data_IF_378781094985
#
_entry.id   IF_378781094985
#
_cell.length_a   1.000
_cell.length_b   1.000
_cell.length_c   1.000
_cell.angle_alpha   90.00
_cell.angle_beta   90.00
_cell.angle_gamma   90.00
#
_symmetry.space_group_name_H-M   'P 1'
#
loop_
_entity.id
_entity.type
_entity.pdbx_description
1 polymer ?
#
# COMPACT_ATOMS: atom_id res chain seq x y z
N UNK A 1 -17.46 0.41 -36.19
CA UNK A 1 -16.84 -0.66 -35.61
C UNK A 1 -16.32 -0.73 -34.65
N UNK A 2 -16.83 -0.15 -33.25
CA UNK A 2 -15.66 -0.36 -32.35
C UNK A 2 -14.47 -1.27 -31.93
N UNK A 3 -13.17 -0.84 -31.86
CA UNK A 3 -12.34 -1.97 -31.41
C UNK A 3 -12.37 -2.18 -29.64
N UNK A 4 -12.78 -3.29 -29.35
CA UNK A 4 -12.43 -3.51 -27.74
C UNK A 4 -11.39 -3.26 -27.53
N UNK A 5 -11.10 -1.93 -26.38
CA UNK A 5 -9.31 -2.24 -25.42
C UNK A 5 -9.36 -3.56 -25.67
N UNK A 6 -8.17 -3.74 -26.07
CA UNK A 6 -6.88 -4.95 -25.89
C UNK A 6 -6.50 -5.38 -24.59
N UNK A 7 -7.02 -6.03 -23.29
CA UNK A 7 -6.04 -6.70 -22.63
C UNK A 7 -6.20 -5.83 -21.51
N UNK A 8 -7.21 -5.61 -20.54
CA UNK A 8 -6.90 -4.93 -19.51
C UNK A 8 -6.34 -6.43 -18.28
N UNK A 9 -5.42 -6.15 -17.68
CA UNK A 9 -4.74 -7.18 -16.58
C UNK A 9 -5.64 -7.04 -15.79
N UNK A 10 -5.69 -8.37 -15.40
CA UNK A 10 -6.71 -8.25 -13.50
C UNK A 10 -5.65 -7.48 -12.65
N UNK A 11 -6.87 -6.15 -12.12
CA UNK A 11 -6.17 -5.60 -11.13
C UNK A 11 -5.64 -6.47 -9.63
N UNK A 12 -4.48 -5.93 -9.48
CA UNK A 12 -4.23 -6.63 -8.57
C UNK A 12 -4.21 -5.84 -6.75
N UNK A 13 -4.65 -5.96 -5.67
CA UNK A 13 -4.84 -5.48 -4.55
C UNK A 13 -3.83 -5.83 -3.61
N UNK A 14 -3.29 -5.56 -3.27
CA UNK A 14 -2.40 -6.12 -2.23
C UNK A 14 -2.59 -5.60 -0.63
N UNK A 15 -2.11 -6.10 0.39
CA UNK A 15 -2.37 -5.94 1.92
C UNK A 15 -0.84 -6.67 2.67
N UNK A 16 -0.51 -6.14 3.22
CA UNK A 16 0.63 -6.78 4.35
C UNK A 16 -0.03 -6.91 5.94
N UNK A 17 -0.34 -7.82 6.60
CA UNK A 17 -0.81 -8.41 7.80
C UNK A 17 0.53 -8.91 8.58
N UNK A 18 1.19 -8.75 9.13
CA UNK A 18 2.37 -9.11 10.21
C UNK A 18 1.65 -9.83 11.83
N UNK A 19 1.81 -10.50 12.41
CA UNK A 19 1.45 -10.89 13.96
C UNK A 19 1.52 -10.44 14.36
N UNK A 20 1.66 -9.89 16.15
CA UNK A 20 1.57 -9.42 16.85
C UNK A 20 1.90 -7.54 16.82
N UNK A 21 0.90 -7.51 16.08
CA UNK A 21 0.77 -5.84 16.16
C UNK A 21 -1.34 -5.22 16.67
N UNK A 22 -1.07 -4.51 16.49
CA UNK A 22 -3.06 -3.99 16.58
C UNK A 22 -3.81 -4.55 15.77
N UNK A 23 -2.76 -4.84 14.52
CA UNK A 23 -3.82 -5.43 13.28
C UNK A 23 -4.02 -6.93 13.31
N UNK A 24 -5.33 -7.37 12.87
CA UNK A 24 -5.90 -9.03 12.88
C UNK A 24 -6.39 -8.96 11.60
N UNK A 25 -6.77 -10.57 11.18
CA UNK A 25 -7.23 -11.40 10.25
C UNK A 25 -8.64 -10.35 9.89
N UNK A 26 -9.33 -10.03 10.68
CA UNK A 26 -10.49 -9.26 10.78
C UNK A 26 -10.51 -7.90 9.73
N UNK A 27 -9.44 -7.36 9.96
CA UNK A 27 -8.95 -5.94 8.93
C UNK A 27 -8.79 -6.31 7.88
N UNK A 28 -8.14 -7.33 7.76
CA UNK A 28 -7.87 -7.89 6.08
C UNK A 28 -9.36 -8.49 5.43
N UNK A 29 -10.34 -8.77 6.23
CA UNK A 29 -11.48 -9.26 5.36
C UNK A 29 -12.35 -8.14 5.41
N UNK A 30 -12.31 -7.06 6.51
CA UNK A 30 -12.98 -5.89 6.28
C UNK A 30 -12.67 -4.72 4.74
N UNK A 31 -10.85 -4.63 4.97
CA UNK A 31 -10.44 -4.24 3.78
C UNK A 31 -10.96 -4.95 2.38
N UNK A 32 -10.73 -5.88 2.13
CA UNK A 32 -11.06 -7.07 1.04
C UNK A 32 -12.39 -6.59 0.68
N UNK A 33 -13.64 -6.53 1.45
CA UNK A 33 -15.06 -6.30 1.52
C UNK A 33 -15.19 -5.17 0.47
N UNK A 34 -14.47 -3.67 1.32
CA UNK A 34 -14.69 -2.81 0.99
C UNK A 34 -13.91 -2.61 -0.76
N UNK A 35 -13.11 -3.49 -0.76
CA UNK A 35 -12.03 -3.47 -2.15
C UNK A 35 -13.47 -4.08 -3.05
N UNK A 36 -13.84 -5.29 -2.94
CA UNK A 36 -14.88 -6.02 -3.75
C UNK A 36 -15.93 -5.52 -4.25
N UNK A 37 -16.32 -4.61 -2.77
CA UNK A 37 -17.83 -3.64 -3.16
C UNK A 37 -17.68 -2.93 -4.66
N UNK A 38 -16.47 -1.98 -5.00
CA UNK A 38 -15.91 -1.56 -6.02
C UNK A 38 -15.09 -1.85 -7.52
N UNK A 39 -14.33 -3.23 -7.07
CA UNK A 39 -13.85 -3.69 -7.89
C UNK A 39 -14.09 -5.38 -7.96
N UNK A 40 -15.06 -5.72 -8.26
CA UNK A 40 -15.62 -6.95 -8.09
C UNK A 40 -14.51 -8.51 -8.77
N UNK A 41 -13.91 -8.28 -9.47
CA UNK A 41 -13.14 -8.71 -10.37
C UNK A 41 -11.77 -8.25 -10.16
N UNK A 42 -11.08 -7.73 -9.34
CA UNK A 42 -9.81 -7.36 -8.32
C UNK A 42 -9.40 -8.58 -7.83
N UNK A 43 -7.98 -9.55 -7.88
CA UNK A 43 -7.48 -10.44 -7.26
C UNK A 43 -6.74 -9.78 -5.91
N UNK A 44 -7.18 -10.37 -4.83
CA UNK A 44 -6.83 -9.59 -3.35
C UNK A 44 -6.05 -10.13 -3.08
N UNK A 45 -4.87 -10.01 -2.42
CA UNK A 45 -3.71 -10.71 -1.83
C UNK A 45 -3.34 -10.02 -1.03
N UNK A 46 -2.94 -11.09 0.49
CA UNK A 46 -2.65 -10.55 1.61
C UNK A 46 -1.25 -11.01 1.69
N UNK A 47 -0.17 -10.58 2.04
CA UNK A 47 1.52 -11.03 2.60
C UNK A 47 0.84 -11.12 4.12
N UNK A 48 1.25 -12.47 4.58
CA UNK A 48 0.77 -12.64 5.87
C UNK A 48 1.33 -14.12 7.18
N UNK A 49 2.37 -13.93 8.15
CA UNK A 49 2.99 -14.86 8.54
C UNK A 49 1.34 -15.57 9.63
N UNK A 50 0.03 -15.19 9.34
CA UNK A 50 -1.34 -15.65 10.29
C UNK A 50 -2.39 -16.16 8.97
N UNK A 51 -3.52 -16.57 9.36
CA UNK A 51 -4.16 -17.41 8.58
C UNK A 51 -5.30 -15.72 8.07
N UNK A 52 -5.69 -15.70 6.85
CA UNK A 52 -6.28 -14.34 6.71
C UNK A 52 -7.47 -15.27 5.37
N UNK A 53 -8.53 -14.81 5.22
CA UNK A 53 -9.68 -15.11 4.65
C UNK A 53 -9.87 -14.45 3.29
N UNK A 54 -8.67 -15.23 2.48
CA UNK A 54 -8.44 -14.28 1.18
C UNK A 54 -7.29 -15.27 0.54
N UNK A 55 -6.87 -14.57 -0.39
CA UNK A 55 -5.55 -15.52 -1.13
C UNK A 55 -3.98 -14.77 0.06
N UNK A 56 -3.71 -15.85 0.25
CA UNK A 56 -2.40 -15.78 1.38
C UNK A 56 -1.40 -15.86 0.78
N UNK A 57 -0.25 -15.43 0.80
CA UNK A 57 1.34 -15.17 0.61
C UNK A 57 2.01 -15.42 1.34
N UNK A 58 2.80 -15.97 2.25
CA UNK A 58 3.36 -16.33 2.99
C UNK A 58 4.57 -15.03 3.15
N UNK A 59 4.67 -14.22 4.55
CA UNK A 59 5.93 -13.38 4.88
C UNK A 59 7.13 -14.62 5.12
N UNK A 60 8.41 -14.47 4.23
CA UNK A 60 9.69 -15.60 4.77
C UNK A 60 10.53 -14.33 5.28
N UNK A 61 10.32 -13.15 5.79
CA UNK A 61 11.13 -12.79 6.86
C UNK A 61 10.69 -12.55 8.36
N UNK A 62 11.84 -12.16 9.01
CA UNK A 62 10.88 -11.79 10.10
C UNK A 62 11.12 -10.21 10.52
N UNK A 63 11.00 -9.40 9.68
CA UNK A 63 11.23 -8.35 9.87
C UNK A 63 9.91 -7.47 10.36
N UNK A 64 10.24 -6.71 11.25
CA UNK A 64 8.83 -6.37 12.39
C UNK A 64 8.04 -5.14 11.95
N UNK A 65 6.49 -5.34 11.67
CA UNK A 65 5.98 -4.04 12.09
C UNK A 65 5.67 -3.99 10.29
N UNK A 66 5.85 -2.34 10.08
CA UNK A 66 5.77 -1.95 8.75
C UNK A 66 6.78 -2.37 8.06
N UNK A 67 7.98 -2.69 8.74
CA UNK A 67 9.33 -3.65 7.45
C UNK A 67 8.91 -4.56 6.95
N UNK A 68 7.66 -5.58 7.33
CA UNK A 68 7.43 -6.65 6.56
C UNK A 68 6.69 -6.29 5.31
N UNK A 69 6.10 -4.75 4.80
CA UNK A 69 5.98 -4.24 3.80
C UNK A 69 7.05 -3.83 2.11
N UNK A 70 8.35 -4.42 2.74
CA UNK A 70 9.28 -4.78 1.99
C UNK A 70 9.53 -5.74 1.03
N UNK A 71 8.68 -7.07 2.15
CA UNK A 71 8.25 -7.89 1.18
C UNK A 71 7.47 -8.13 0.30
N UNK A 72 6.30 -7.17 -0.33
CA UNK A 72 5.82 -6.81 -1.26
C UNK A 72 6.75 -6.97 -2.48
N UNK A 73 7.63 -6.28 -2.58
CA UNK A 73 8.91 -5.85 -3.68
C UNK A 73 9.59 -7.61 -4.44
N UNK A 74 9.21 -8.68 -3.80
CA UNK A 74 9.68 -9.88 -3.77
C UNK A 74 9.80 -9.72 -5.12
N UNK A 75 11.31 -10.53 -5.56
CA UNK A 75 11.31 -10.84 -7.13
C UNK A 75 10.03 -12.28 -7.63
N UNK A 76 9.67 -11.69 -8.80
CA UNK A 76 8.42 -12.95 -8.91
C UNK A 76 7.14 -12.89 -8.65
N UNK A 77 7.15 -12.03 -7.39
CA UNK A 77 6.08 -11.96 -6.78
C UNK A 77 4.29 -11.82 -7.54
N UNK A 78 4.67 -10.49 -8.42
CA UNK A 78 3.71 -10.01 -8.92
C UNK A 78 4.10 -9.86 -10.54
N UNK A 79 3.28 -10.57 -11.61
CA UNK A 79 3.39 -10.30 -12.71
C UNK A 79 2.68 -9.02 -13.61
N UNK A 80 1.44 -8.45 -13.07
CA UNK A 80 0.86 -7.51 -12.76
C UNK A 80 1.05 -6.06 -11.97
N UNK A 81 0.57 -5.34 -12.60
CA UNK A 81 0.39 -3.59 -11.73
C UNK A 81 -0.61 -3.89 -10.62
N UNK A 82 0.02 -3.52 -9.42
CA UNK A 82 -0.49 -3.57 -8.30
C UNK A 82 -0.79 -2.31 -7.38
N UNK A 83 -1.76 -2.47 -6.49
CA UNK A 83 -1.94 -1.21 -5.94
C UNK A 83 -1.81 -2.19 -4.25
N UNK A 84 -0.99 -1.50 -3.60
CA UNK A 84 -1.08 -1.48 -2.21
C UNK A 84 -1.79 -0.63 -1.05
N UNK A 85 -2.43 -1.43 -0.14
CA UNK A 85 -3.12 -0.69 0.90
C UNK A 85 -2.87 -1.01 2.27
N UNK A 86 -2.26 0.03 2.97
CA UNK A 86 -2.39 -0.27 4.42
C UNK A 86 -3.51 -0.79 4.84
N UNK A 87 -3.77 -1.14 6.22
CA UNK A 87 -5.09 -2.33 7.03
C UNK A 87 -6.08 -0.80 7.14
N UNK A 88 -5.25 0.21 8.02
CA UNK A 88 -5.70 1.32 8.58
C UNK A 88 -6.28 2.58 7.21
N UNK A 89 -6.87 1.60 5.95
CA UNK A 89 -7.39 2.40 5.02
C UNK A 89 -8.67 2.10 4.50
N UNK A 90 -9.77 3.27 4.40
CA UNK A 90 -11.10 2.50 4.12
C UNK A 90 -10.95 3.31 2.15
N UNK A 91 -11.75 1.72 1.17
CA UNK A 91 -11.80 2.14 -0.17
C UNK A 91 -13.33 2.77 -0.01
N UNK A 92 -13.55 3.90 -0.77
CA UNK A 92 -14.65 4.87 -0.53
C UNK A 92 -15.03 5.25 -2.32
N UNK A 93 -14.67 4.79 -3.09
CA UNK A 93 -14.69 4.57 -4.82
C UNK A 93 -13.91 3.80 -5.45
N UNK A 94 -14.66 3.41 -6.78
CA UNK A 94 -14.08 2.45 -7.73
C UNK A 94 -12.19 3.24 -8.00
N UNK A 95 -11.96 2.90 -7.73
CA UNK A 95 -9.90 3.29 -7.95
C UNK A 95 -9.10 2.59 -8.91
N UNK A 96 -9.77 1.90 -10.18
CA UNK A 96 -9.86 0.57 -11.01
C UNK A 96 -8.56 1.54 -11.71
N UNK A 97 -8.95 3.30 -12.16
CA UNK A 97 -8.14 3.75 -12.88
C UNK A 97 -6.83 4.64 -12.39
N UNK A 98 -6.73 4.07 -11.71
CA UNK A 98 -5.74 5.01 -10.39
C UNK A 98 -4.15 4.26 -11.30
N UNK A 99 -3.05 5.37 -11.34
CA UNK A 99 -2.24 5.49 -11.92
C UNK A 99 -0.72 3.74 -11.53
N UNK A 100 -0.66 3.30 -12.26
CA UNK A 100 0.26 1.91 -11.72
C UNK A 100 1.51 1.74 -12.69
N UNK A 101 1.92 2.81 -12.88
CA UNK A 101 3.11 2.68 -14.03
C UNK A 101 4.27 2.88 -13.20
N UNK A 102 5.14 4.03 -12.37
CA UNK A 102 5.91 4.04 -12.24
C UNK A 102 5.51 4.06 -10.82
N UNK A 103 6.42 3.67 -9.59
CA UNK A 103 6.25 3.83 -8.20
C UNK A 103 5.62 4.84 -7.70
N UNK A 104 4.23 5.34 -7.37
CA UNK A 104 3.37 6.20 -7.00
C UNK A 104 2.95 5.74 -5.52
N UNK A 105 3.15 6.55 -4.42
CA UNK A 105 2.85 6.74 -3.17
C UNK A 105 1.73 7.95 -2.83
N UNK A 106 1.33 7.80 -1.22
CA UNK A 106 0.22 8.49 -1.14
C UNK A 106 1.71 10.25 -0.67
N UNK A 107 1.24 11.12 -0.67
CA UNK A 107 1.37 12.46 -0.54
C UNK A 107 1.93 12.19 1.17
N UNK A 108 2.86 12.02 1.88
CA UNK A 108 3.11 12.86 2.86
C UNK A 108 1.76 14.08 3.82
N UNK A 109 1.13 13.01 4.70
CA UNK A 109 -0.14 14.37 4.94
C UNK A 109 0.39 15.63 5.79
N UNK A 110 1.63 15.83 6.41
CA UNK A 110 2.07 17.47 6.89
C UNK A 110 2.86 17.89 6.73
N UNK A 111 4.08 16.86 5.81
CA UNK A 111 5.41 17.46 4.43
C UNK A 111 5.17 17.46 3.36
N UNK A 112 4.94 18.73 3.06
CA UNK A 112 4.42 18.46 0.89
C UNK A 112 5.91 17.96 0.18
N UNK A 113 7.16 17.65 1.02
CA UNK A 113 8.07 17.25 -0.18
C UNK A 113 8.46 15.67 0.56
N UNK A 114 7.71 15.06 1.26
CA UNK A 114 7.75 13.51 1.76
C UNK A 114 6.76 12.88 1.17
N UNK A 115 6.75 11.60 1.12
CA UNK A 115 6.11 10.64 0.76
C UNK A 115 5.75 9.51 1.96
N UNK A 116 3.91 9.09 1.84
CA UNK A 116 4.02 7.68 2.54
C UNK A 116 3.73 6.12 2.00
N UNK A 117 4.03 5.47 2.66
CA UNK A 117 3.97 4.30 1.93
C UNK A 117 2.50 3.59 2.62
N UNK A 118 1.38 4.29 2.97
CA UNK A 118 0.09 3.54 3.18
C UNK A 118 -0.39 3.40 2.04
N UNK A 119 -0.34 3.78 0.85
CA UNK A 119 -1.14 3.50 -0.44
C UNK A 119 0.46 3.76 -1.87
N UNK A 120 0.26 2.63 -2.16
CA UNK A 120 1.33 2.36 -3.13
C UNK A 120 0.98 1.80 -4.01
N UNK A 121 1.06 2.36 -5.92
CA UNK A 121 1.26 1.81 -6.93
C UNK A 121 2.46 1.66 -7.71
N UNK A 122 2.14 0.44 -8.15
CA UNK A 122 3.66 0.31 -9.48
C UNK A 122 3.44 -1.07 -10.30
N UNK A 123 3.78 -0.45 -11.44
CA UNK A 123 3.93 -1.65 -12.57
C UNK A 123 5.25 -1.96 -13.12
N UNK A 124 6.29 -1.71 -12.79
CA UNK A 124 7.76 -1.95 -13.05
C UNK A 124 8.60 -3.02 -12.23
N UNK A 125 9.36 -3.44 -12.48
CA UNK A 125 10.57 -4.35 -11.46
C UNK A 125 11.15 -3.33 -10.12
N UNK A 126 10.40 -3.59 -8.98
CA UNK A 126 11.14 -2.86 -7.84
C UNK A 126 11.81 -4.05 -7.13
N UNK A 127 11.96 -5.33 -7.91
CA UNK A 127 12.87 -6.33 -6.93
C UNK A 127 14.25 -5.72 -6.18
N UNK A 128 14.77 -5.03 -6.64
CA UNK A 128 16.05 -3.92 -6.35
C UNK A 128 16.06 -3.47 -4.61
N UNK A 129 14.80 -3.11 -4.59
CA UNK A 129 14.01 -2.77 -3.33
C UNK A 129 14.43 -3.80 -2.23
N UNK A 130 13.62 -4.49 -2.32
CA UNK A 130 13.76 -6.10 -1.58
C UNK A 130 15.18 -6.56 -1.59
N UNK A 131 16.34 -6.69 -2.30
CA UNK A 131 17.45 -7.32 -2.22
C UNK A 131 18.34 -6.42 -1.50
N UNK A 132 17.82 -4.86 -1.69
CA UNK A 132 18.41 -4.02 -1.00
C UNK A 132 18.66 -3.88 0.81
N UNK A 133 17.49 -4.22 1.03
CA UNK A 133 16.70 -4.16 2.22
C UNK A 133 17.40 -5.24 2.65
N UNK A 134 17.03 -6.46 1.79
CA UNK A 134 17.31 -7.93 2.50
C UNK A 134 19.10 -8.03 2.87
N UNK A 135 19.92 -7.38 2.45
CA UNK A 135 21.21 -7.45 2.50
C UNK A 135 21.74 -6.43 4.10
N UNK A 136 20.88 -6.15 4.46
CA UNK A 136 21.19 -5.01 5.58
C UNK A 136 20.15 -4.27 6.44
N UNK A 137 19.04 -5.19 6.66
CA UNK A 137 18.17 -4.68 6.81
C UNK A 137 18.20 -4.12 8.69
N UNK A 138 19.10 -4.63 9.66
CA UNK A 138 19.13 -3.87 10.64
C UNK A 138 19.54 -2.77 10.44
N UNK A 139 20.97 -2.10 9.58
CA UNK A 139 21.37 -0.82 9.33
C UNK A 139 20.13 -0.11 8.54
N UNK A 140 19.21 -0.35 7.76
CA UNK A 140 18.27 -0.07 7.00
C UNK A 140 17.71 0.51 7.74
N UNK A 141 17.13 0.06 8.66
CA UNK A 141 16.47 0.17 9.96
C UNK A 141 16.70 1.33 11.12
N UNK A 142 18.23 1.02 11.10
CA UNK A 142 18.24 2.26 12.17
C UNK A 142 18.79 3.73 11.62
N UNK A 143 19.20 3.55 10.20
CA UNK A 143 19.13 4.93 9.30
C UNK A 143 17.88 5.71 9.16
N UNK A 144 16.70 4.70 9.15
CA UNK A 144 15.53 5.09 8.70
C UNK A 144 14.74 5.73 10.14
N UNK A 145 15.20 6.81 10.62
CA UNK A 145 15.06 6.92 11.95
C UNK A 145 14.57 8.75 11.86
N UNK A 146 15.32 9.39 11.19
CA UNK A 146 14.97 10.66 11.12
C UNK A 146 13.97 11.46 10.31
N UNK A 147 13.44 12.82 10.15
CA UNK A 147 12.35 12.67 9.31
C UNK A 147 12.20 12.74 8.08
N UNK A 148 13.26 13.12 7.35
CA UNK A 148 13.37 12.72 5.75
C UNK A 148 13.18 11.38 5.59
N UNK A 149 13.51 10.76 6.71
CA UNK A 149 13.93 9.00 6.12
C UNK A 149 13.36 8.39 7.03
N UNK A 150 12.04 8.18 7.57
CA UNK A 150 11.23 7.75 8.22
C UNK A 150 10.59 6.27 8.30
N UNK A 151 10.98 5.07 8.59
CA UNK A 151 10.45 4.38 8.72
C UNK A 151 10.46 3.27 7.40
N UNK A 152 9.63 2.57 6.76
CA UNK A 152 9.51 2.01 5.16
C UNK A 152 9.39 3.37 4.00
N UNK A 153 8.50 3.80 4.40
CA UNK A 153 8.48 5.27 3.30
C UNK A 153 9.90 6.16 2.82
N UNK A 154 10.66 5.98 4.06
CA UNK A 154 11.74 6.86 3.77
C UNK A 154 12.90 5.56 3.12
N UNK A 155 12.87 4.50 3.38
CA UNK A 155 13.47 3.48 2.66
C UNK A 155 13.05 3.15 1.30
N UNK A 156 12.01 3.04 1.04
CA UNK A 156 11.57 2.98 0.06
C UNK A 156 11.74 4.23 -1.07
N UNK A 157 11.52 5.41 -0.48
CA UNK A 157 12.02 6.58 -1.27
C UNK A 157 13.14 7.18 -1.59
N UNK A 158 14.19 6.62 -0.57
CA UNK A 158 15.79 6.74 -0.61
C UNK A 158 16.30 5.98 -1.78
N UNK A 159 15.73 4.32 -1.93
CA UNK A 159 16.36 3.77 -2.88
C UNK A 159 15.70 3.57 -3.95
N UNK A 160 14.64 4.15 -3.91
CA UNK A 160 14.15 4.04 -5.71
C UNK A 160 14.95 4.40 -6.57
N UNK A 161 15.01 4.41 -7.40
CA UNK A 161 15.78 4.91 -8.82
C UNK A 161 15.43 6.12 -9.44
N UNK A 162 14.11 6.30 -9.15
CA UNK A 162 13.57 7.39 -9.85
C UNK A 162 12.96 8.65 -8.30
N UNK A 163 12.40 9.44 -8.93
CA UNK A 163 11.56 10.38 -7.56
C UNK A 163 9.88 9.45 -7.93
N UNK A 164 9.31 9.00 -6.59
CA UNK A 164 7.84 8.32 -6.46
C UNK A 164 6.67 9.69 -7.13
N UNK A 165 6.23 9.16 -8.09
CA UNK A 165 5.04 9.93 -8.54
C UNK A 165 3.81 10.35 -7.34
N UNK A 166 3.02 10.76 -6.91
CA UNK A 166 2.30 11.01 -5.70
C UNK A 166 0.73 10.75 -5.81
N UNK A 167 0.02 10.17 -4.92
CA UNK A 167 -1.29 10.53 -5.44
C UNK A 167 -2.04 11.46 -4.34
N UNK A 168 -2.86 12.29 -4.95
CA UNK A 168 -3.41 13.34 -4.94
C UNK A 168 -4.64 13.36 -4.00
N UNK A 169 -6.13 13.71 -4.89
CA UNK A 169 -6.77 13.95 -4.78
C UNK A 169 -7.99 12.38 -4.24
N UNK A 170 -7.03 11.29 -4.86
CA UNK A 170 -7.19 10.14 -4.85
C UNK A 170 -6.95 9.34 -3.45
N UNK A 171 -6.33 9.98 -3.05
CA UNK A 171 -5.82 9.76 -1.48
C UNK A 171 -6.09 10.83 -0.58
N UNK A 172 -6.88 10.43 0.04
CA UNK A 172 -7.39 11.71 1.64
C UNK A 172 -6.98 11.56 2.53
N UNK A 173 -6.29 12.23 4.02
CA UNK A 173 -6.57 11.98 5.44
C UNK A 173 -7.76 12.11 6.01
N UNK A 174 -8.31 11.03 6.35
CA UNK A 174 -9.25 10.58 7.62
C UNK A 174 -9.47 12.06 8.28
N UNK A 175 -8.68 12.46 9.19
CA UNK A 175 -8.73 13.39 10.49
C UNK A 175 -7.82 14.75 9.48
N UNK A 176 -7.99 14.93 8.32
CA UNK A 176 -7.50 15.99 7.86
C UNK A 176 -8.31 16.66 6.75
N UNK A 177 -8.99 15.96 6.09
CA UNK A 177 -9.88 16.31 4.93
C UNK A 177 -10.89 15.41 4.79
N UNK A 178 -10.98 14.72 5.97
CA UNK A 178 -12.66 14.34 5.60
C UNK A 178 -14.03 14.79 6.97
N UNK A 179 -13.34 15.86 7.58
CA UNK A 179 -14.15 16.40 8.91
C UNK A 179 -16.00 16.86 8.20
N UNK A 180 -15.61 17.31 7.29
CA UNK A 180 -16.85 17.31 6.49
C UNK A 180 -17.54 16.18 5.80
N UNK A 181 -17.32 15.28 5.86
CA UNK A 181 -17.38 14.10 4.25
C UNK A 181 -16.23 13.79 3.96
N UNK A 182 -15.84 13.37 3.11
CA UNK A 182 -14.97 12.30 2.20
C UNK A 182 -14.96 13.44 1.15
N UNK A 183 -13.94 13.96 0.82
CA UNK A 183 -14.07 14.74 -0.56
C UNK A 183 -13.95 14.54 -1.92
N UNK A 184 -15.35 15.08 -2.82
CA UNK A 184 -15.06 14.69 -4.29
C UNK A 184 -13.89 14.10 -4.51
N UNK A 185 -14.02 13.04 -5.58
CA UNK A 185 -12.62 12.19 -6.19
C UNK A 185 -11.97 11.27 -5.39
N UNK A 186 -12.41 11.29 -4.05
CA UNK A 186 -11.62 10.90 -3.04
C UNK A 186 -12.14 8.94 -3.23
N UNK A 187 -10.69 8.22 -3.43
CA UNK A 187 -10.91 7.14 -3.72
C UNK A 187 -10.66 5.90 -2.75
N UNK A 188 -9.85 6.61 -1.65
CA UNK A 188 -8.81 5.87 -0.63
C UNK A 188 -8.80 7.54 0.43
N UNK A 189 -9.39 6.79 1.87
CA UNK A 189 -8.95 7.59 3.20
C UNK A 189 -8.43 6.37 4.05
N UNK A 190 -7.07 7.41 4.10
CA UNK A 190 -6.21 7.13 4.93
C UNK A 190 -6.52 7.24 6.35
N UNK A 191 -6.02 6.12 7.32
CA UNK A 191 -6.40 6.99 8.71
C UNK A 191 -4.89 6.76 9.26
N UNK A 192 -3.71 7.16 9.17
CA UNK A 192 -2.43 7.09 9.43
C UNK A 192 -2.84 7.80 10.48
N UNK A 193 -2.12 6.75 11.73
CA UNK A 193 -2.23 7.33 13.04
C UNK A 193 -3.45 6.66 13.67
N UNK A 194 -3.89 7.30 14.67
CA UNK A 194 -5.42 8.08 15.08
C UNK A 194 -6.50 8.63 14.72
N UNK A 195 -7.54 8.36 14.70
CA UNK A 195 -8.12 7.17 15.09
C UNK A 195 -7.98 6.08 14.06
N UNK A 196 -8.36 4.32 14.05
CA UNK A 196 -7.98 3.73 13.40
C UNK A 196 -9.55 3.44 12.47
N UNK A 197 -9.74 3.34 11.59
CA UNK A 197 -11.21 3.17 10.96
C UNK A 197 -12.39 2.60 11.55
N UNK A 198 -12.17 1.00 12.46
CA UNK A 198 -12.64 0.21 13.13
C UNK A 198 -12.79 1.23 15.04
N UNK A 199 -12.56 2.66 14.85
CA UNK A 199 -12.57 3.67 16.40
C UNK A 199 -13.79 4.37 15.59
N UNK A 200 -14.42 4.63 14.93
CA UNK A 200 -14.86 5.73 13.99
C UNK A 200 -16.74 4.99 13.99
#
# INVERSE_FOLDING_TARGET
MGTAPDGAGILIVACVLRSGGEYKPEHVTRLRAQVFDVVPDARFVCLSDVAVDCERVNLVHNWAGWWSKIELFRPGLFDEPVIYLDLDTDVVADFSEMERGPLTMCRHFFEPDLVGSGVMAWGEDLSYLYETFKASPERHVDQCRVKECWGDQGFISKHYRGKPDVFWSEVVSHKLECADGVPDGAKIVAYHGRPKPWDV
#
